data_IF_488906745015
#
_entry.id   IF_488906745015
#
_cell.length_a   1.000
_cell.length_b   1.000
_cell.length_c   1.000
_cell.angle_alpha   90.00
_cell.angle_beta   90.00
_cell.angle_gamma   90.00
#
_symmetry.space_group_name_H-M   'P 1'
#
loop_
_entity.id
_entity.type
_entity.pdbx_description
1 polymer ?
#
# COMPACT_ATOMS: atom_id res chain seq x y z
N UNK A 1 -49.63 -32.18 7.87
CA UNK A 1 -49.38 -31.33 7.47
C UNK A 1 -48.71 -30.39 9.05
N UNK A 2 -49.05 -30.60 10.14
CA UNK A 2 -48.24 -29.95 11.35
C UNK A 2 -46.23 -30.40 11.36
N UNK A 3 -45.98 -31.34 10.61
CA UNK A 3 -44.22 -31.57 10.71
C UNK A 3 -43.95 -31.22 9.74
N UNK A 4 -44.25 -31.27 8.47
CA UNK A 4 -43.57 -30.13 7.43
C UNK A 4 -43.49 -29.08 8.18
N UNK A 5 -44.32 -28.51 8.68
CA UNK A 5 -44.47 -26.78 9.01
C UNK A 5 -43.33 -26.32 10.17
N UNK A 6 -43.01 -27.70 11.06
CA UNK A 6 -42.07 -27.55 12.14
C UNK A 6 -40.38 -27.74 11.29
N UNK A 7 -40.08 -28.29 10.49
CA UNK A 7 -39.17 -28.47 10.25
C UNK A 7 -38.76 -27.50 9.57
N UNK A 8 -39.77 -26.81 8.74
CA UNK A 8 -39.36 -25.35 7.81
C UNK A 8 -39.01 -24.37 8.48
N UNK A 9 -39.83 -24.03 9.91
CA UNK A 9 -39.88 -23.22 10.73
C UNK A 9 -38.10 -23.45 11.30
N UNK A 10 -37.58 -25.02 12.19
CA UNK A 10 -36.64 -24.57 12.47
C UNK A 10 -35.33 -24.76 11.27
N UNK A 11 -35.60 -24.84 9.93
CA UNK A 11 -34.58 -24.78 8.89
C UNK A 11 -34.86 -23.52 8.44
N UNK A 12 -35.09 -22.64 8.70
CA UNK A 12 -35.26 -21.18 8.80
C UNK A 12 -34.55 -20.51 9.94
N UNK A 13 -35.26 -21.20 10.93
CA UNK A 13 -34.26 -20.15 12.57
C UNK A 13 -32.64 -20.82 11.78
N UNK A 14 -32.36 -22.01 11.58
CA UNK A 14 -31.10 -22.20 11.61
C UNK A 14 -30.77 -21.24 10.52
N UNK A 15 -31.41 -21.18 9.90
CA UNK A 15 -30.71 -20.31 8.28
C UNK A 15 -30.57 -18.86 8.85
N UNK A 16 -31.37 -18.49 10.13
CA UNK A 16 -31.46 -16.97 10.18
C UNK A 16 -30.33 -17.23 11.72
N UNK A 17 -30.10 -18.48 12.36
CA UNK A 17 -28.69 -18.80 13.01
C UNK A 17 -27.05 -18.65 12.67
N UNK A 18 -27.12 -19.20 11.22
CA UNK A 18 -25.94 -18.94 10.34
C UNK A 18 -25.73 -17.60 10.54
N UNK A 19 -24.28 -17.57 10.75
CA UNK A 19 -23.59 -16.20 10.81
C UNK A 19 -23.77 -16.00 9.50
N UNK A 20 -24.25 -14.93 8.68
CA UNK A 20 -24.19 -14.81 6.66
C UNK A 20 -22.66 -14.79 6.87
N UNK A 21 -22.34 -15.09 5.77
CA UNK A 21 -21.06 -15.29 5.36
C UNK A 21 -20.36 -13.68 5.96
N UNK A 22 -19.77 -13.10 6.67
CA UNK A 22 -18.93 -11.60 6.98
C UNK A 22 -18.39 -12.01 4.94
N UNK A 23 -19.27 -10.53 4.73
CA UNK A 23 -18.38 -10.23 3.85
C UNK A 23 -17.37 -9.15 3.77
N UNK A 24 -16.42 -10.19 3.34
CA UNK A 24 -14.94 -9.62 3.28
C UNK A 24 -14.60 -9.09 2.37
N UNK A 25 -13.70 -7.67 2.62
CA UNK A 25 -13.57 -6.80 1.37
C UNK A 25 -13.67 -7.20 -0.03
N UNK A 26 -14.67 -6.85 -1.11
CA UNK A 26 -14.16 -7.30 -2.03
C UNK A 26 -13.08 -6.91 -2.42
N UNK A 27 -12.31 -7.70 -3.24
CA UNK A 27 -11.04 -7.11 -4.06
C UNK A 27 -10.59 -6.06 -5.11
N UNK A 28 -12.04 -6.30 -5.59
CA UNK A 28 -12.08 -4.84 -6.54
C UNK A 28 -12.34 -3.62 -6.34
N UNK A 29 -13.07 -3.29 -5.16
CA UNK A 29 -13.23 -2.08 -3.89
C UNK A 29 -11.70 -1.59 -3.42
N UNK A 30 -10.95 -2.29 -3.18
CA UNK A 30 -9.49 -2.32 -2.82
C UNK A 30 -9.02 -1.89 -3.55
N UNK A 31 -8.69 -2.63 -4.96
CA UNK A 31 -7.66 -2.35 -5.85
C UNK A 31 -8.46 -1.10 -6.80
N UNK A 32 -9.50 -0.47 -6.19
CA UNK A 32 -9.91 0.63 -6.76
C UNK A 32 -9.15 2.12 -5.74
N UNK A 33 -9.29 1.98 -4.34
CA UNK A 33 -9.24 2.59 -3.21
C UNK A 33 -7.56 2.81 -3.58
N UNK A 34 -6.82 1.68 -4.01
CA UNK A 34 -5.14 1.52 -4.39
C UNK A 34 -4.85 2.55 -5.21
N UNK A 35 -5.56 2.25 -6.46
CA UNK A 35 -5.76 3.30 -7.69
C UNK A 35 -5.74 4.79 -7.30
N UNK A 36 -7.15 5.07 -6.55
CA UNK A 36 -7.18 6.58 -6.50
C UNK A 36 -6.10 6.83 -5.55
N UNK A 37 -5.64 6.23 -4.14
CA UNK A 37 -4.50 6.50 -3.90
C UNK A 37 -2.88 6.84 -4.59
N UNK A 38 -2.85 5.90 -5.63
CA UNK A 38 -1.56 6.57 -6.73
C UNK A 38 -1.99 7.38 -7.87
N UNK A 39 -3.54 7.82 -7.88
CA UNK A 39 -3.55 8.82 -9.02
C UNK A 39 -3.65 10.20 -7.81
N UNK A 40 -3.87 10.16 -6.77
CA UNK A 40 -4.08 10.85 -5.41
C UNK A 40 -2.66 11.56 -4.72
N UNK A 41 -1.69 11.30 -5.74
CA UNK A 41 0.02 11.31 -5.48
C UNK A 41 0.21 10.89 -3.51
N UNK A 42 -0.37 9.30 -3.22
CA UNK A 42 -0.23 8.91 -2.59
C UNK A 42 0.65 7.38 -3.12
N UNK A 43 1.27 6.86 -3.99
CA UNK A 43 1.38 6.13 -4.63
C UNK A 43 2.32 5.14 -3.93
N UNK A 44 3.31 5.94 -3.11
CA UNK A 44 4.34 5.05 -2.20
C UNK A 44 3.42 4.22 -0.95
N UNK A 45 2.40 4.97 -0.15
CA UNK A 45 1.31 3.88 0.85
C UNK A 45 1.00 3.00 -0.29
N UNK A 46 0.35 3.13 -1.59
CA UNK A 46 -0.62 2.08 -2.19
C UNK A 46 0.23 0.60 -2.75
N UNK A 47 1.85 1.11 -2.84
CA UNK A 47 2.76 0.07 -3.18
C UNK A 47 3.23 -0.71 -1.93
N UNK A 48 3.70 0.50 -0.95
CA UNK A 48 3.56 -0.40 0.74
C UNK A 48 2.79 -0.98 0.59
N UNK A 49 1.31 -0.97 0.74
CA UNK A 49 0.01 -1.69 0.68
C UNK A 49 0.27 -3.48 0.05
N UNK A 50 0.46 -2.99 -1.24
CA UNK A 50 0.81 -4.43 -2.46
C UNK A 50 1.21 -4.97 -2.29
N UNK A 51 2.71 -4.42 -1.58
CA UNK A 51 3.71 -5.48 -1.46
C UNK A 51 4.05 -6.02 -0.28
N UNK A 52 3.40 -5.37 0.78
CA UNK A 52 3.26 -6.52 1.93
C UNK A 52 2.28 -7.14 2.57
N UNK A 53 2.41 -7.84 3.39
CA UNK A 53 1.57 -8.94 3.68
C UNK A 53 0.36 -8.42 4.05
N UNK A 54 0.00 -7.28 4.70
CA UNK A 54 -1.09 -6.53 5.28
C UNK A 54 -1.95 -6.51 4.36
N UNK A 55 -1.86 -6.87 3.14
CA UNK A 55 -2.61 -6.93 2.18
C UNK A 55 -4.31 -7.78 2.27
N UNK A 56 -3.37 -8.83 2.58
CA UNK A 56 -4.04 -10.45 3.09
C UNK A 56 -5.19 -10.24 4.81
N UNK A 57 -4.40 -9.15 5.27
CA UNK A 57 -5.57 -8.64 6.89
C UNK A 57 -6.36 -8.03 5.98
N UNK A 58 -6.23 -7.02 5.25
CA UNK A 58 -7.27 -5.84 4.52
C UNK A 58 -8.17 -6.58 3.82
N UNK A 59 -7.93 -7.59 3.19
CA UNK A 59 -9.20 -8.57 2.35
C UNK A 59 -9.57 -9.65 3.32
N UNK A 60 -9.17 -9.65 4.23
CA UNK A 60 -10.08 -10.61 5.67
C UNK A 60 -10.82 -10.11 5.78
N UNK A 61 -10.73 -8.77 6.11
CA UNK A 61 -11.56 -7.94 7.38
C UNK A 61 -12.81 -7.68 6.65
N UNK A 62 -14.06 -7.39 7.32
CA UNK A 62 -15.12 -7.44 7.04
C UNK A 62 -15.17 -5.67 6.13
N UNK A 63 -14.80 -5.33 6.99
CA UNK A 63 -14.74 -3.48 6.68
C UNK A 63 -13.79 -2.54 7.00
N UNK A 64 -12.94 -1.87 6.60
CA UNK A 64 -11.79 -1.04 6.66
C UNK A 64 -11.53 0.12 6.68
N UNK A 65 -10.38 0.95 7.56
CA UNK A 65 -10.32 2.82 7.24
C UNK A 65 -8.80 2.29 7.49
N UNK A 66 -8.72 3.19 5.82
CA UNK A 66 -7.11 3.22 5.89
C UNK A 66 -6.66 4.96 6.06
N UNK A 67 -5.82 5.08 7.00
CA UNK A 67 -5.45 6.05 7.27
C UNK A 67 -3.80 6.77 6.36
N UNK A 68 -4.21 7.46 5.51
CA UNK A 68 -2.78 8.03 4.80
C UNK A 68 -2.32 9.40 4.95
N UNK A 69 -0.81 9.26 5.13
CA UNK A 69 0.05 9.89 5.25
C UNK A 69 -0.56 11.04 3.98
N UNK A 70 -0.34 12.13 4.14
CA UNK A 70 -0.84 13.34 3.15
C UNK A 70 0.21 14.43 3.09
N UNK A 71 1.23 14.82 4.61
CA UNK A 71 2.29 15.77 4.12
C UNK A 71 3.14 15.31 5.15
N UNK A 72 3.99 14.76 4.15
CA UNK A 72 5.43 14.66 4.76
C UNK A 72 6.69 15.89 4.59
N UNK A 73 6.24 16.89 4.35
CA UNK A 73 6.84 17.55 4.69
C UNK A 73 8.32 17.69 6.27
N UNK A 74 7.67 17.62 7.32
CA UNK A 74 7.80 17.55 8.62
C UNK A 74 8.87 15.64 8.78
N UNK A 75 8.50 15.01 8.76
CA UNK A 75 8.91 13.14 8.20
C UNK A 75 9.43 13.50 7.16
N UNK A 76 10.89 13.44 6.89
CA UNK A 76 11.76 14.13 5.46
C UNK A 76 11.48 12.19 4.84
N UNK A 77 11.32 12.49 3.32
CA UNK A 77 11.12 11.27 2.81
C UNK A 77 11.80 9.86 2.64
N UNK A 78 12.79 9.88 3.09
CA UNK A 78 13.54 8.88 2.70
C UNK A 78 12.80 8.23 4.56
N UNK A 79 12.84 8.57 5.92
CA UNK A 79 12.22 8.23 6.53
C UNK A 79 10.80 7.86 6.42
N UNK A 80 10.19 8.37 5.53
CA UNK A 80 8.51 8.09 4.93
C UNK A 80 8.71 6.77 4.93
N UNK A 81 9.73 6.94 3.21
CA UNK A 81 9.77 5.71 2.74
C UNK A 81 10.05 3.95 3.20
N UNK A 82 11.30 4.68 4.62
CA UNK A 82 11.44 3.64 5.13
C UNK A 82 10.83 2.96 6.20
N UNK A 83 9.49 3.96 6.90
CA UNK A 83 8.64 3.38 7.59
C UNK A 83 7.26 2.89 7.27
N UNK A 84 7.27 3.06 5.57
CA UNK A 84 5.92 2.21 4.67
C UNK A 84 6.35 1.25 4.24
N UNK A 85 7.68 1.36 3.93
CA UNK A 85 8.12 -0.13 2.72
C UNK A 85 8.86 -1.31 3.62
N UNK A 86 9.56 -0.76 4.06
CA UNK A 86 10.33 -1.90 5.46
C UNK A 86 9.67 -2.33 6.76
N UNK A 87 8.44 -1.55 7.30
CA UNK A 87 8.12 -1.52 8.48
C UNK A 87 6.39 -1.92 8.65
N UNK A 88 6.36 -3.37 7.90
CA UNK A 88 4.23 -3.79 7.74
C UNK A 88 3.63 -3.32 9.28
N UNK A 89 4.37 -3.25 10.29
CA UNK A 89 3.63 -2.68 12.08
C UNK A 89 3.19 -1.60 11.26
N UNK A 90 4.01 -0.60 10.74
CA UNK A 90 3.49 1.17 10.55
C UNK A 90 2.50 0.81 9.52
N UNK A 91 2.71 0.02 8.26
CA UNK A 91 1.10 -0.40 7.78
C UNK A 91 -0.12 -0.39 8.52
N UNK A 92 0.02 -1.28 9.64
CA UNK A 92 -0.71 -2.29 9.89
C UNK A 92 -1.76 -1.08 11.45
N UNK A 93 -0.48 0.01 11.45
CA UNK A 93 -0.82 1.15 12.70
C UNK A 93 -1.70 1.56 11.35
N UNK A 94 -1.54 2.01 10.46
CA UNK A 94 -2.20 3.25 9.38
C UNK A 94 -3.79 2.65 8.99
N UNK A 95 -4.43 1.15 9.43
CA UNK A 95 -5.17 0.69 9.02
C UNK A 95 -6.30 0.27 10.45
N UNK A 96 -7.68 0.48 10.16
CA UNK A 96 -8.61 0.03 11.36
C UNK A 96 -9.60 -1.09 10.85
N UNK A 97 -9.57 -2.14 11.44
CA UNK A 97 -10.42 -3.16 11.12
C UNK A 97 -12.20 -2.59 11.30
N UNK A 98 -12.60 -1.28 11.10
CA UNK A 98 -13.76 -0.97 10.65
C UNK A 98 -13.94 -0.01 9.90
N UNK A 99 -14.96 0.10 9.16
CA UNK A 99 -15.08 1.32 8.27
C UNK A 99 -15.63 2.72 9.17
N UNK A 100 -15.11 3.51 9.15
CA UNK A 100 -14.99 4.78 9.61
C UNK A 100 -15.55 5.86 8.68
N UNK A 101 -16.31 6.34 8.50
CA UNK A 101 -16.58 7.87 8.27
C UNK A 101 -16.22 8.92 8.84
N UNK A 102 -15.69 10.13 7.80
CA UNK A 102 -15.80 11.48 8.85
C UNK A 102 -16.67 11.90 9.71
N UNK A 103 -17.74 11.62 9.80
CA UNK A 103 -18.83 11.52 10.50
C UNK A 103 -18.95 10.87 11.67
N UNK A 104 -19.03 9.84 11.02
CA UNK A 104 -18.57 8.21 12.14
C UNK A 104 -17.55 8.83 13.65
N UNK A 105 -16.49 8.86 13.19
CA UNK A 105 -14.81 9.42 13.55
C UNK A 105 -15.54 10.95 14.53
N UNK A 106 -16.42 11.60 13.97
CA UNK A 106 -16.71 12.85 14.56
C UNK A 106 -17.77 12.81 15.74
N UNK A 107 -18.97 11.75 15.56
CA UNK A 107 -19.39 11.46 16.57
C UNK A 107 -19.10 10.42 17.36
N UNK A 108 -17.84 9.74 17.55
CA UNK A 108 -17.28 9.57 18.37
C UNK A 108 -17.10 9.77 19.64
N UNK A 109 -17.21 9.16 20.94
CA UNK A 109 -16.79 10.13 22.03
C UNK A 109 -15.86 10.68 22.12
N UNK A 110 -15.36 11.76 23.00
CA UNK A 110 -13.61 12.31 22.94
C UNK A 110 -12.95 11.11 24.05
N UNK A 111 -11.46 11.15 23.24
CA UNK A 111 -10.86 10.01 24.30
C UNK A 111 -11.36 8.61 23.97
N UNK A 112 -11.75 8.45 22.51
CA UNK A 112 -11.88 7.30 21.97
C UNK A 112 -11.23 6.46 22.00
N UNK A 113 -10.74 5.11 22.21
CA UNK A 113 -10.08 4.13 21.55
C UNK A 113 -10.36 3.26 20.54
N UNK A 114 -9.55 3.47 19.43
CA UNK A 114 -9.79 3.35 17.89
C UNK A 114 -9.18 2.19 17.95
N UNK A 115 -9.18 0.47 17.30
CA UNK A 115 -8.62 -0.61 16.86
C UNK A 115 -7.79 -0.11 15.99
N UNK A 116 -6.63 -1.00 15.92
CA UNK A 116 -5.92 -0.72 14.35
C UNK A 116 -5.53 -2.39 13.97
N UNK A 117 -4.91 -2.62 12.74
CA UNK A 117 -4.56 -3.67 12.40
C UNK A 117 -3.47 -4.50 13.35
N UNK A 118 -2.70 -3.35 13.89
CA UNK A 118 -1.56 -3.78 14.75
C UNK A 118 -2.02 -3.84 15.85
N UNK A 119 -1.98 -5.55 16.47
CA UNK A 119 -1.99 -5.96 17.76
C UNK A 119 -1.60 -5.69 18.76
N UNK A 120 -2.60 -5.22 20.13
CA UNK A 120 -2.58 -4.67 21.01
C UNK A 120 -2.54 -2.86 21.02
N UNK A 121 -3.05 -2.55 19.44
CA UNK A 121 -2.51 -1.28 19.14
C UNK A 121 -3.73 -0.06 18.90
N UNK A 122 -4.40 0.88 19.71
CA UNK A 122 -5.36 1.29 19.50
C UNK A 122 -4.87 3.07 19.44
N UNK A 123 -5.50 3.97 18.80
CA UNK A 123 -5.37 5.08 18.44
C UNK A 123 -6.02 5.85 19.78
N UNK A 124 -5.77 6.61 19.85
CA UNK A 124 -7.06 7.73 20.75
C UNK A 124 -7.22 8.86 19.41
N UNK A 125 -9.02 8.58 19.76
CA UNK A 125 -9.30 9.95 19.03
C UNK A 125 -9.66 10.73 20.20
N UNK A 126 -8.58 12.20 19.63
CA UNK A 126 -9.17 13.67 20.69
C UNK A 126 -9.52 14.43 19.54
N UNK A 127 -10.51 15.44 20.43
CA UNK A 127 -11.60 16.35 19.83
C UNK A 127 -10.98 17.80 20.20
N UNK A 128 -10.47 18.87 19.98
CA UNK A 128 -10.17 20.05 20.36
C UNK A 128 -11.76 20.50 20.52
N UNK A 129 -12.32 21.34 21.76
CA UNK A 129 -13.58 22.20 21.50
C UNK A 129 -13.76 23.46 21.07
N UNK A 130 -12.59 23.53 20.54
CA UNK A 130 -12.53 25.17 19.64
C UNK A 130 -12.75 24.39 18.10
N UNK A 131 -12.87 23.39 17.46
CA UNK A 131 -13.09 23.21 15.86
C UNK A 131 -13.71 21.53 15.75
N UNK A 132 -14.02 21.51 14.49
CA UNK A 132 -14.78 20.15 14.16
C UNK A 132 -13.54 19.19 13.53
N UNK A 133 -12.22 19.66 14.13
CA UNK A 133 -11.36 19.01 13.61
C UNK A 133 -10.86 17.30 14.36
N UNK A 134 -10.65 16.51 13.83
CA UNK A 134 -10.23 14.91 14.56
C UNK A 134 -8.87 14.47 14.78
N UNK A 135 -8.47 14.52 15.54
CA UNK A 135 -7.14 14.11 15.63
C UNK A 135 -6.80 12.33 15.96
N UNK A 136 -5.78 11.71 15.53
CA UNK A 136 -5.75 10.17 16.27
C UNK A 136 -3.89 10.37 16.47
N UNK A 137 -3.98 9.77 17.87
CA UNK A 137 -2.65 9.34 18.70
C UNK A 137 -2.26 10.87 18.02
N UNK A 138 -2.91 12.66 18.34
CA UNK A 138 -2.17 13.60 18.10
C UNK A 138 -1.90 14.25 16.65
N UNK A 139 -2.45 13.06 15.66
CA UNK A 139 -2.49 13.22 14.39
C UNK A 139 -3.63 13.97 13.60
N UNK A 140 -3.45 15.18 13.02
CA UNK A 140 -5.04 15.58 12.38
C UNK A 140 -5.36 14.54 11.25
N UNK A 141 -6.73 14.46 10.93
CA UNK A 141 -7.58 13.87 9.99
C UNK A 141 -7.48 15.03 8.82
N UNK A 142 -6.37 15.32 8.24
CA UNK A 142 -7.04 16.39 7.19
C UNK A 142 -7.34 16.38 6.16
N UNK A 143 -6.98 15.66 5.46
CA UNK A 143 -7.77 15.21 3.96
C UNK A 143 -8.60 14.01 4.41
N UNK A 144 -10.22 14.28 4.96
CA UNK A 144 -11.23 12.83 4.97
C UNK A 144 -11.49 12.93 3.39
N UNK A 145 -11.80 11.41 3.55
CA UNK A 145 -12.85 10.89 2.27
C UNK A 145 -12.00 11.13 0.99
N UNK A 146 -10.75 10.41 1.24
CA UNK A 146 -9.58 10.15 -0.05
C UNK A 146 -10.67 9.14 -0.89
N UNK A 147 -11.13 8.15 0.01
CA UNK A 147 -11.94 7.20 -1.60
C UNK A 147 -12.78 6.81 0.04
N UNK A 148 -14.41 6.80 -0.29
CA UNK A 148 -14.97 5.68 0.53
C UNK A 148 -15.89 5.17 -0.27
N UNK A 149 -16.52 3.88 0.09
CA UNK A 149 -17.53 3.00 -0.54
C UNK A 149 -18.38 2.22 0.32
N UNK A 150 -18.49 0.97 -0.09
CA UNK A 150 -19.71 0.45 1.36
C UNK A 150 -18.65 -0.44 2.49
N UNK A 151 -17.17 -0.74 1.97
CA UNK A 151 -16.84 -1.69 3.16
C UNK A 151 -15.29 -1.07 3.29
N UNK A 152 -14.61 0.14 2.67
CA UNK A 152 -13.69 0.66 2.87
C UNK A 152 -13.83 2.63 2.65
N UNK A 153 -13.25 2.88 3.58
CA UNK A 153 -13.22 4.29 3.84
C UNK A 153 -11.51 4.59 4.06
N UNK A 154 -11.44 5.61 3.56
CA UNK A 154 -9.74 5.87 3.64
C UNK A 154 -9.74 7.51 3.76
N UNK A 155 -8.90 8.52 4.66
CA UNK A 155 -8.81 9.56 5.28
C UNK A 155 -7.66 9.58 5.23
N UNK A 156 -7.21 10.70 4.58
CA UNK A 156 -5.62 11.58 4.61
C UNK A 156 -5.24 11.85 6.20
N UNK A 157 -4.38 12.03 6.80
CA UNK A 157 -3.52 12.60 7.39
C UNK A 157 -2.43 13.46 7.82
N UNK A 158 -2.32 14.34 8.40
CA UNK A 158 -1.73 15.38 8.49
C UNK A 158 -0.11 15.05 8.62
N UNK A 159 0.00 13.53 9.32
CA UNK A 159 1.38 13.12 9.23
C UNK A 159 1.51 11.51 9.50
N UNK A 160 2.46 11.05 9.93
CA UNK A 160 2.25 9.69 9.96
C UNK A 160 2.12 9.20 11.61
N UNK A 161 1.54 8.21 11.61
CA UNK A 161 1.33 8.04 13.15
C UNK A 161 2.46 7.43 13.77
N UNK A 162 2.68 7.95 14.74
CA UNK A 162 3.97 8.29 15.55
C UNK A 162 3.57 6.74 16.36
N UNK A 163 4.39 5.37 16.25
CA UNK A 163 4.81 4.34 16.92
C UNK A 163 6.03 4.52 18.07
N UNK A 164 5.52 4.12 19.55
CA UNK A 164 6.60 4.55 20.12
C UNK A 164 8.18 3.41 20.08
N UNK A 165 9.06 4.12 20.19
CA UNK A 165 10.69 3.64 19.65
C UNK A 165 11.02 2.46 20.22
N UNK A 166 10.55 1.93 21.78
CA UNK A 166 10.18 1.21 22.42
C UNK A 166 9.61 -0.68 21.89
N UNK A 167 8.36 -0.01 21.41
CA UNK A 167 7.14 -0.67 20.94
C UNK A 167 7.97 -1.14 19.24
N UNK A 168 8.67 -0.52 18.78
CA UNK A 168 9.28 -0.54 17.51
C UNK A 168 10.54 -1.73 17.64
N UNK A 169 11.25 -1.80 18.83
CA UNK A 169 11.99 -3.10 19.30
C UNK A 169 11.64 -4.62 19.80
N UNK A 170 10.67 -3.87 20.33
CA UNK A 170 9.78 -5.36 20.88
C UNK A 170 9.22 -5.75 19.55
N UNK A 171 8.93 -5.47 18.75
CA UNK A 171 7.94 -5.90 17.57
C UNK A 171 9.04 -6.88 16.67
N UNK A 172 10.08 -5.63 16.51
CA UNK A 172 11.22 -6.09 15.90
C UNK A 172 11.94 -7.03 16.46
N UNK A 173 12.14 -7.61 17.63
CA UNK A 173 13.19 -8.59 18.36
C UNK A 173 11.78 -10.05 18.19
N UNK A 174 10.51 -9.72 18.25
CA UNK A 174 9.32 -10.61 17.70
C UNK A 174 9.86 -11.26 16.82
N UNK A 175 9.76 -9.97 15.24
CA UNK A 175 9.28 -10.84 14.05
C UNK A 175 10.92 -11.71 14.03
N UNK A 176 12.22 -11.13 14.94
CA UNK A 176 13.27 -12.01 14.24
C UNK A 176 13.81 -13.11 15.63
N UNK A 177 12.65 -13.35 16.43
CA UNK A 177 12.54 -14.33 17.07
C UNK A 177 12.15 -15.34 16.14
N UNK A 178 13.26 -16.27 15.21
CA UNK A 178 13.00 -17.81 14.84
C UNK A 178 12.25 -18.24 16.14
N UNK A 179 11.35 -19.27 15.71
CA UNK A 179 10.93 -20.13 16.51
C UNK A 179 12.32 -21.44 16.67
N UNK A 180 11.91 -21.71 18.08
CA UNK A 180 12.95 -22.90 18.34
C UNK A 180 13.39 -23.46 16.87
N UNK A 181 14.56 -23.65 15.93
CA UNK A 181 14.79 -24.66 15.01
C UNK A 181 15.18 -25.88 16.19
N UNK A 182 14.13 -26.96 15.82
CA UNK A 182 13.81 -28.47 15.93
C UNK A 182 14.94 -28.94 15.14
N UNK A 183 15.78 -28.96 15.83
CA UNK A 183 17.34 -30.18 15.52
C UNK A 183 16.68 -31.08 14.24
N UNK A 184 16.65 -30.79 12.80
CA UNK A 184 16.25 -31.77 12.25
C UNK A 184 17.39 -32.59 12.12
N UNK A 185 16.98 -34.24 12.43
CA UNK A 185 17.81 -35.24 12.41
C UNK A 185 19.05 -35.27 11.11
N UNK A 186 19.91 -35.09 11.50
CA UNK A 186 21.08 -35.59 10.30
C UNK A 186 20.94 -36.75 9.94
N UNK A 187 20.24 -37.12 8.90
CA UNK A 187 20.29 -38.00 7.69
C UNK A 187 20.98 -37.22 6.92
N UNK A 188 22.63 -37.75 6.70
CA UNK A 188 23.33 -38.26 6.21
C UNK A 188 23.24 -38.85 4.60
N UNK A 189 23.20 -39.38 3.87
CA UNK A 189 23.29 -40.24 3.30
C UNK A 189 24.38 -40.27 2.46
N UNK A 190 24.94 -41.10 2.53
CA UNK A 190 26.78 -41.86 2.59
C UNK A 190 26.77 -42.42 1.16
N UNK A 191 26.63 -41.03 0.10
CA UNK A 191 27.25 -41.63 -1.48
C UNK A 191 28.34 -40.87 -1.61
N UNK A 192 29.06 -42.43 -2.02
CA UNK A 192 30.56 -42.40 -2.60
C UNK A 192 30.43 -41.77 -4.12
N UNK A 193 30.98 -40.68 -5.04
CA UNK A 193 31.44 -40.90 -6.48
C UNK A 193 32.78 -41.32 -6.73
N UNK A 194 32.71 -42.67 -6.93
CA UNK A 194 33.96 -42.88 -7.92
C UNK A 194 33.86 -42.37 -9.13
N UNK A 195 34.49 -41.14 -9.51
CA UNK A 195 35.09 -40.69 -10.30
C UNK A 195 35.90 -39.06 -9.82
N UNK A 196 37.17 -39.10 -9.84
CA UNK A 196 37.90 -38.06 -9.93
C UNK A 196 38.58 -37.33 -11.63
N UNK A 197 37.67 -36.31 -11.91
CA UNK A 197 38.92 -35.58 -12.61
C UNK A 197 39.63 -34.22 -12.40
N UNK A 198 40.67 -34.11 -12.05
CA UNK A 198 41.48 -33.31 -11.90
C UNK A 198 41.42 -32.02 -12.69
N UNK A 199 40.59 -31.41 -11.83
CA UNK A 199 40.90 -29.45 -12.63
C UNK A 199 40.91 -28.31 -11.16
N UNK A 200 42.32 -28.40 -10.82
CA UNK A 200 42.29 -27.26 -9.69
C UNK A 200 42.00 -25.91 -10.15
N UNK A 201 41.44 -25.30 -9.44
CA UNK A 201 41.07 -23.39 -9.28
C UNK A 201 41.25 -23.33 -8.35
N UNK A 202 42.81 -22.77 -8.02
CA UNK A 202 43.28 -22.30 -7.44
C UNK A 202 42.31 -20.90 -6.57
N UNK A 203 41.84 -21.01 -5.34
CA UNK A 203 41.05 -20.26 -4.36
C UNK A 203 41.53 -20.16 -2.88
N UNK A 204 42.30 -18.43 -2.90
CA UNK A 204 43.08 -17.96 -1.52
C UNK A 204 41.80 -17.57 -1.19
N UNK A 205 41.92 -17.82 0.39
CA UNK A 205 40.90 -17.31 1.60
C UNK A 205 41.22 -15.74 2.08
N UNK A 206 40.69 -15.31 1.47
CA UNK A 206 40.91 -13.60 2.16
C UNK A 206 39.37 -13.87 2.82
N UNK A 207 39.65 -13.15 4.30
CA UNK A 207 38.39 -12.99 4.83
C UNK A 207 37.94 -11.58 5.25
N UNK A 208 36.71 -11.44 4.17
CA UNK A 208 35.78 -10.02 4.65
C UNK A 208 34.15 -10.57 4.72
N UNK A 209 33.69 -10.07 5.27
CA UNK A 209 32.40 -10.13 5.73
C UNK A 209 32.05 -9.11 4.58
N UNK A 210 31.02 -9.08 3.74
CA UNK A 210 30.54 -8.19 3.24
C UNK A 210 29.11 -8.50 2.53
N UNK A 211 27.57 -8.43 3.28
CA UNK A 211 26.39 -8.72 2.86
C UNK A 211 26.47 -7.44 2.08
N UNK A 212 26.72 -7.35 0.71
CA UNK A 212 25.60 -7.21 -0.22
C UNK A 212 25.93 -7.91 -1.74
N UNK A 213 24.52 -8.13 -1.77
CA UNK A 213 23.94 -8.86 -3.13
C UNK A 213 23.30 -7.20 -4.06
N UNK A 214 24.62 -6.59 -4.72
CA UNK A 214 24.07 -6.29 -6.05
C UNK A 214 24.64 -6.68 -7.09
N UNK A 215 23.61 -7.71 -8.08
CA UNK A 215 24.70 -8.58 -9.24
C UNK A 215 24.85 -7.97 -10.23
N UNK A 216 26.61 -8.33 -10.18
CA UNK A 216 27.35 -7.54 -11.21
C UNK A 216 26.86 -7.02 -12.72
N UNK A 217 27.43 -6.17 -13.06
CA UNK A 217 26.98 -5.36 -14.67
C UNK A 217 26.23 -6.74 -15.56
N UNK A 218 27.06 -7.94 -15.65
CA UNK A 218 28.18 -8.82 -16.50
C UNK A 218 26.03 -9.75 -16.48
N UNK A 219 25.86 -10.06 -15.29
CA UNK A 219 24.40 -10.61 -15.29
C UNK A 219 23.26 -10.08 -16.06
N UNK A 220 23.24 -8.89 -16.02
CA UNK A 220 22.24 -8.05 -17.10
C UNK A 220 22.37 -7.82 -18.25
N UNK A 221 23.48 -8.53 -19.17
CA UNK A 221 23.62 -8.19 -20.63
C UNK A 221 22.93 -9.63 -21.15
N UNK A 222 23.07 -11.05 -20.61
CA UNK A 222 22.67 -12.15 -20.96
C UNK A 222 21.08 -11.92 -20.96
N UNK A 223 20.37 -11.50 -19.89
CA UNK A 223 19.42 -11.54 -19.89
C UNK A 223 18.40 -10.45 -20.76
N UNK A 224 18.87 -9.12 -21.03
CA UNK A 224 18.12 -8.50 -21.82
C UNK A 224 18.52 -7.62 -23.19
N UNK A 225 19.43 -8.31 -23.53
CA UNK A 225 20.41 -7.78 -24.80
C UNK A 225 20.60 -6.36 -25.06
N UNK A 226 20.68 -5.58 -23.86
CA UNK A 226 20.66 -4.40 -23.76
C UNK A 226 21.03 -3.70 -22.59
N UNK A 227 21.57 -2.50 -22.73
CA UNK A 227 22.43 -1.51 -21.17
C UNK A 227 21.33 -0.59 -21.10
N UNK A 228 20.45 -0.61 -20.04
CA UNK A 228 19.94 0.85 -19.58
C UNK A 228 20.19 1.90 -19.74
N UNK A 229 21.52 2.09 -20.51
CA UNK A 229 22.01 3.89 -20.33
C UNK A 229 21.55 4.70 -21.92
N UNK A 230 20.03 4.00 -22.61
CA UNK A 230 19.99 4.49 -24.04
C UNK A 230 18.71 4.87 -23.89
N UNK A 231 18.81 6.31 -24.39
CA UNK A 231 17.10 6.48 -24.14
C UNK A 231 16.46 6.43 -25.34
N UNK A 232 15.73 5.76 -25.86
CA UNK A 232 14.65 5.95 -26.87
C UNK A 232 14.87 6.49 -28.10
N UNK A 233 15.49 6.47 -29.37
CA UNK A 233 15.42 6.95 -30.07
C UNK A 233 13.67 7.19 -30.85
N UNK A 234 13.22 8.48 -30.76
CA UNK A 234 12.07 8.90 -31.44
C UNK A 234 12.05 8.95 -32.53
N UNK A 235 11.37 7.61 -33.27
CA UNK A 235 11.25 7.62 -35.19
C UNK A 235 10.92 8.86 -35.35
N UNK A 236 11.81 9.75 -36.63
CA UNK A 236 10.70 11.08 -37.06
C UNK A 236 9.61 10.19 -37.68
N UNK A 237 8.62 11.10 -37.59
CA UNK A 237 6.92 11.21 -38.57
C UNK A 237 7.35 12.28 -39.51
N UNK A 238 7.27 11.66 -40.61
CA UNK A 238 7.61 12.37 -41.73
C UNK A 238 6.58 13.64 -41.60
N UNK A 239 6.79 15.00 -41.35
CA UNK A 239 5.55 16.02 -41.97
C UNK A 239 5.89 16.37 -42.85
N UNK A 240 4.12 16.46 -43.38
CA UNK A 240 3.99 16.74 -44.46
C UNK A 240 3.33 17.98 -44.71
N UNK A 241 4.21 18.88 -45.18
CA UNK A 241 4.34 20.24 -45.69
C UNK A 241 2.61 20.67 -46.35
N UNK A 242 1.57 21.01 -46.24
CA UNK A 242 0.60 21.20 -47.50
C UNK A 242 1.40 23.02 -48.25
N UNK A 243 0.79 22.83 -49.58
CA UNK A 243 1.88 23.93 -50.40
C UNK A 243 0.76 25.40 -50.61
N UNK A 244 1.64 26.02 -50.11
CA UNK A 244 1.54 27.55 -50.44
C UNK A 244 1.20 27.96 -51.64
N UNK A 245 0.35 28.51 -52.25
CA UNK A 245 -0.23 29.43 -53.45
C UNK A 245 -0.67 30.32 -52.60
N UNK A 246 0.11 31.59 -52.91
CA UNK A 246 -0.15 32.63 -52.92
C UNK A 246 -1.62 33.34 -53.82
N UNK A 247 -2.15 33.65 -53.63
CA UNK A 247 -2.88 34.98 -54.69
C UNK A 247 -3.49 35.83 -53.65
N UNK A 248 -2.76 36.97 -54.80
CA UNK A 248 -3.43 38.42 -54.07
C UNK A 248 -4.97 38.71 -54.35
N UNK A 249 -5.83 39.24 -53.34
CA UNK A 249 -6.73 40.49 -53.57
C UNK A 249 -6.58 41.42 -52.55
N UNK A 250 -6.01 42.71 -52.55
CA UNK A 250 -6.30 43.89 -51.77
C UNK A 250 -8.33 44.54 -51.72
N UNK A 251 -8.45 44.66 -50.96
CA UNK A 251 -9.62 44.89 -50.49
C UNK A 251 -9.47 45.91 -49.40
N UNK A 252 -9.57 47.11 -50.06
CA UNK A 252 -9.48 48.04 -49.07
C UNK A 252 -11.23 48.70 -48.29
N UNK A 253 -11.06 49.12 -47.17
CA UNK A 253 -12.27 49.14 -46.14
C UNK A 253 -12.00 49.60 -45.40
N UNK A 254 -11.37 51.01 -44.52
CA UNK A 254 -12.08 52.01 -44.02
C UNK A 254 -13.03 52.45 -43.98
N UNK A 255 -13.98 52.70 -42.85
CA UNK A 255 -15.08 53.83 -42.90
C UNK A 255 -15.72 53.49 -41.67
N UNK A 256 -15.86 54.32 -40.79
CA UNK A 256 -17.23 54.64 -39.71
C UNK A 256 -17.70 54.39 -38.76
N UNK A 257 -17.51 54.62 -37.82
CA UNK A 257 -18.78 55.17 -36.74
C UNK A 257 -19.50 54.11 -35.30
N UNK A 258 -19.50 54.22 -35.02
CA UNK A 258 -20.50 54.33 -33.45
C UNK A 258 -21.79 54.52 -33.48
N UNK A 259 -22.86 53.81 -32.66
CA UNK A 259 -24.20 53.80 -32.40
C UNK A 259 -25.14 52.81 -31.45
N UNK A 260 -24.97 52.46 -30.45
CA UNK A 260 -25.82 52.38 -29.25
C UNK A 260 -25.77 50.94 -28.90
#
# INVERSE_FOLDING_TARGET
>A
MAIVSLTSFVLFALMLCLPLPSVAVPSEELEIAISVLRVRGRALFANAITNSDILFDLLSAESLTLLVPTDVEDVGLNEYIIMCTLFPCTLRLHALPLRLTISELRSLPNASSVPTFLPSHSLLLTKPSSSDSVYLDGVEVYLPGLFSDQHIAVHGLANILPLSRSRWTELENRAFALPPMVDSPSFSPSYSPAYSPSYSPSYSPSPRSTWWISPSPEDYIEFFGRTPAEPPRIGEVPVSQPPLEEDLIVGDGDSWTTGF
#
